data_IF_750792484517
#
_entry.id   IF_750792484517
#
_cell.length_a   1.000
_cell.length_b   1.000
_cell.length_c   1.000
_cell.angle_alpha   90.00
_cell.angle_beta   90.00
_cell.angle_gamma   90.00
#
_symmetry.space_group_name_H-M   'P 1'
#
loop_
_entity.id
_entity.type
_entity.pdbx_description
1 polymer ?
#
# COMPACT_ATOMS: atom_id res chain seq x y z
N UNK A 1 37.14 -20.32 -1.41
CA UNK A 1 35.38 -20.35 -2.00
C UNK A 1 35.63 -19.13 -3.12
N UNK A 2 35.16 -18.71 -4.07
CA UNK A 2 35.00 -18.09 -5.24
C UNK A 2 33.57 -17.74 -4.85
N UNK A 3 33.02 -16.62 -3.98
CA UNK A 3 31.56 -16.41 -4.20
C UNK A 3 31.66 -15.76 -5.82
N UNK A 4 30.91 -16.72 -6.51
CA UNK A 4 30.86 -16.28 -8.56
C UNK A 4 30.15 -15.13 -8.09
N UNK A 5 30.31 -13.94 -9.15
CA UNK A 5 29.27 -12.60 -8.85
C UNK A 5 28.55 -12.97 -9.59
N UNK A 6 28.08 -14.24 -9.72
CA UNK A 6 26.29 -14.30 -10.26
C UNK A 6 25.60 -14.06 -8.96
N UNK A 7 25.76 -14.75 -7.65
CA UNK A 7 24.96 -14.37 -6.34
C UNK A 7 24.91 -12.50 -6.15
N UNK A 8 26.19 -12.20 -6.36
CA UNK A 8 26.35 -10.46 -6.65
C UNK A 8 24.66 -10.26 -7.17
N UNK A 9 24.94 -10.44 -8.45
CA UNK A 9 23.97 -9.70 -9.37
C UNK A 9 22.48 -10.47 -8.80
N UNK A 10 21.75 -11.75 -7.96
CA UNK A 10 21.01 -12.02 -7.70
C UNK A 10 20.83 -11.28 -6.41
N UNK A 11 21.21 -11.50 -5.90
CA UNK A 11 21.69 -10.15 -4.16
C UNK A 11 21.11 -8.59 -4.54
N UNK A 12 21.66 -7.88 -6.06
CA UNK A 12 21.33 -7.21 -6.03
C UNK A 12 20.05 -6.90 -6.86
N UNK A 13 19.43 -7.80 -7.71
CA UNK A 13 18.05 -8.04 -8.64
C UNK A 13 17.08 -7.87 -7.19
N UNK A 14 17.36 -9.02 -6.60
CA UNK A 14 16.51 -8.79 -5.13
C UNK A 14 16.15 -7.52 -4.50
N UNK A 15 17.46 -7.00 -4.08
CA UNK A 15 17.47 -5.57 -3.07
C UNK A 15 17.11 -4.65 -4.42
N UNK A 16 17.08 -4.58 -5.40
CA UNK A 16 16.35 -3.62 -6.29
C UNK A 16 14.67 -3.83 -6.04
N UNK A 17 14.36 -5.12 -6.56
CA UNK A 17 12.87 -5.33 -6.29
C UNK A 17 12.10 -4.93 -5.19
N UNK A 18 13.38 -4.93 -3.75
CA UNK A 18 12.22 -4.55 -2.33
C UNK A 18 12.52 -3.10 -2.70
N UNK A 19 13.63 -2.45 -3.01
CA UNK A 19 13.55 -0.64 -2.74
C UNK A 19 12.97 -0.13 -3.36
N UNK A 20 12.35 -0.94 -4.46
CA UNK A 20 12.09 0.33 -6.04
C UNK A 20 10.39 0.44 -5.28
N UNK A 21 9.83 -0.55 -4.76
CA UNK A 21 8.21 -0.31 -4.58
C UNK A 21 8.46 0.42 -3.23
N UNK A 22 9.16 0.51 -2.41
CA UNK A 22 9.17 1.23 -0.93
C UNK A 22 9.73 2.46 -1.40
N UNK A 23 10.48 3.01 -2.53
CA UNK A 23 10.85 4.21 -2.56
C UNK A 23 9.69 4.89 -3.94
N UNK A 24 8.81 4.52 -4.54
CA UNK A 24 7.97 4.73 -4.79
C UNK A 24 6.44 4.68 -4.12
N UNK A 25 6.75 4.22 -2.81
CA UNK A 25 5.24 4.05 -2.00
C UNK A 25 5.64 5.90 -1.35
N UNK A 26 7.29 5.71 -0.75
CA UNK A 26 7.08 6.96 -0.60
C UNK A 26 7.24 8.38 -0.78
N UNK A 27 7.71 8.14 -2.34
CA UNK A 27 7.03 9.25 -3.14
C UNK A 27 6.35 9.38 -3.86
N UNK A 28 5.13 8.92 -3.68
CA UNK A 28 3.40 8.46 -3.58
C UNK A 28 3.12 9.12 -2.55
N UNK A 29 3.52 9.11 -1.15
CA UNK A 29 2.92 9.21 0.17
C UNK A 29 3.45 10.71 0.44
N UNK A 30 4.83 10.83 -0.19
CA UNK A 30 5.37 12.63 0.14
C UNK A 30 5.02 13.37 -0.77
N UNK A 31 4.45 12.99 -2.25
CA UNK A 31 3.83 13.53 -3.19
C UNK A 31 2.13 14.18 -2.74
N UNK A 32 1.48 13.01 -1.89
CA UNK A 32 0.47 13.36 -1.13
C UNK A 32 0.14 14.21 -0.11
N UNK A 33 1.09 14.67 0.99
CA UNK A 33 1.34 15.43 1.71
C UNK A 33 1.58 16.52 1.09
N UNK A 34 1.94 16.28 0.11
CA UNK A 34 2.75 18.16 -0.55
C UNK A 34 1.69 19.27 -1.15
N UNK A 35 0.25 18.78 -0.82
CA UNK A 35 -1.03 19.27 -1.35
C UNK A 35 -1.28 19.81 -0.13
N UNK A 36 -1.36 19.71 1.32
CA UNK A 36 -2.12 19.97 2.25
C UNK A 36 -1.41 21.17 3.12
N UNK A 37 -0.36 21.84 2.62
CA UNK A 37 0.56 23.15 3.36
C UNK A 37 -0.16 24.34 3.38
N UNK A 38 -0.88 24.30 3.39
CA UNK A 38 -1.52 26.04 3.28
C UNK A 38 -2.56 25.89 4.09
N UNK A 39 -2.78 25.24 5.60
CA UNK A 39 -3.59 25.78 6.69
C UNK A 39 -2.87 25.98 7.99
N UNK A 40 -2.83 27.01 8.81
CA UNK A 40 -2.35 27.49 9.47
C UNK A 40 -3.62 27.82 10.72
N UNK A 41 -3.67 27.28 11.48
CA UNK A 41 -4.66 26.91 12.82
C UNK A 41 -5.29 26.18 13.10
N UNK A 42 -5.28 25.38 14.00
CA UNK A 42 -6.54 25.08 14.73
C UNK A 42 -7.11 23.66 14.65
N UNK A 43 -7.63 22.79 15.95
CA UNK A 43 -8.21 21.50 16.30
C UNK A 43 -7.71 20.54 15.66
N UNK A 44 -8.21 19.05 15.99
CA UNK A 44 -8.31 18.21 15.77
C UNK A 44 -9.86 17.84 14.74
N UNK A 45 -9.73 17.09 13.87
CA UNK A 45 -10.83 16.32 13.74
C UNK A 45 -10.60 15.32 14.49
N UNK A 46 -11.64 14.93 15.65
CA UNK A 46 -11.96 13.71 15.38
C UNK A 46 -12.34 12.97 14.26
N UNK A 47 -11.89 11.53 13.67
CA UNK A 47 -12.72 11.08 12.84
C UNK A 47 -13.10 9.94 13.52
N UNK A 48 -14.60 10.68 13.24
CA UNK A 48 -15.67 9.35 13.47
C UNK A 48 -15.35 8.10 12.99
N UNK A 49 -14.98 7.16 13.93
CA UNK A 49 -14.56 5.98 13.55
C UNK A 49 -16.49 5.72 12.96
N UNK A 50 -16.74 5.73 12.22
CA UNK A 50 -17.93 5.72 11.53
C UNK A 50 -17.81 3.95 11.56
N UNK A 51 -18.43 2.68 11.77
CA UNK A 51 -18.40 1.72 11.76
C UNK A 51 -18.52 1.41 10.11
N UNK A 52 -17.16 1.14 9.34
CA UNK A 52 -16.76 0.84 8.25
C UNK A 52 -17.95 -0.70 7.19
N UNK A 53 -18.84 0.04 6.99
CA UNK A 53 -19.85 -1.12 6.40
C UNK A 53 -18.90 -1.61 5.55
N UNK A 54 -19.90 -2.70 5.01
CA UNK A 54 -18.78 -3.94 4.36
C UNK A 54 -18.61 -3.52 3.05
N UNK A 55 -19.51 -2.86 2.36
CA UNK A 55 -19.51 -1.94 1.30
C UNK A 55 -18.56 -0.65 0.84
N UNK A 56 -17.59 -0.13 2.25
CA UNK A 56 -16.71 0.74 2.47
C UNK A 56 -15.59 -0.29 2.64
N UNK A 57 -15.53 -1.50 3.12
CA UNK A 57 -13.99 -1.78 3.24
C UNK A 57 -14.07 -2.92 1.82
N UNK A 58 -15.33 -3.22 1.11
CA UNK A 58 -15.19 -3.64 -0.22
C UNK A 58 -14.53 -2.60 -1.28
N UNK A 59 -14.90 -1.47 -1.46
CA UNK A 59 -14.50 -0.05 -1.83
C UNK A 59 -12.89 -0.08 -1.65
N UNK A 60 -12.25 -0.17 -0.47
CA UNK A 60 -11.14 0.05 0.31
C UNK A 60 -10.20 -1.37 -0.69
N UNK A 61 -10.67 -2.54 -0.61
CA UNK A 61 -10.49 -3.81 -1.01
C UNK A 61 -10.31 -2.96 -2.60
N UNK A 62 -10.95 -2.95 -3.56
CA UNK A 62 -10.61 -2.50 -4.58
C UNK A 62 -10.08 -1.70 -4.91
N UNK A 63 -9.74 -0.32 -4.41
CA UNK A 63 -9.01 0.28 -4.65
C UNK A 63 -7.28 -0.31 -4.48
N UNK A 64 -7.00 -0.84 -3.54
CA UNK A 64 -6.10 -1.80 -3.38
C UNK A 64 -5.20 -2.67 -4.50
N UNK A 65 -6.64 -3.42 -5.07
CA UNK A 65 -6.54 -4.59 -6.25
C UNK A 65 -5.93 -3.20 -7.19
N UNK A 66 -6.83 -2.09 -7.50
CA UNK A 66 -6.64 -1.06 -8.83
C UNK A 66 -5.17 -0.41 -9.03
N UNK A 67 -4.77 -0.35 -7.67
CA UNK A 67 -2.91 -0.14 -7.45
C UNK A 67 -2.20 -1.26 -7.87
N UNK A 68 -3.13 -2.33 -7.63
CA UNK A 68 -1.47 -3.43 -7.82
C UNK A 68 -0.63 -3.63 -6.75
N UNK A 69 -1.51 -3.24 -5.12
CA UNK A 69 -0.85 -3.29 -4.19
C UNK A 69 -1.47 -5.43 -3.57
N UNK A 70 -2.13 -5.49 -3.93
CA UNK A 70 -2.57 -6.76 -4.19
C UNK A 70 -2.87 -7.81 -5.07
N UNK A 71 -2.50 -9.13 -5.11
CA UNK A 71 -3.01 -9.78 -6.04
C UNK A 71 -4.75 -10.44 -6.19
N UNK A 72 -4.91 -10.81 -7.63
CA UNK A 72 -6.19 -11.32 -7.65
C UNK A 72 -6.76 -12.01 -6.98
N UNK A 73 -5.75 -13.03 -6.30
CA UNK A 73 -5.84 -13.99 -5.34
C UNK A 73 -6.49 -13.52 -4.14
N UNK A 74 -5.61 -12.83 -3.81
CA UNK A 74 -5.20 -12.14 -1.95
C UNK A 74 -7.19 -11.31 -2.28
N UNK A 75 -7.35 -10.47 -3.02
CA UNK A 75 -8.62 -9.73 -2.97
C UNK A 75 -9.74 -10.60 -3.38
N UNK A 76 -9.70 -11.58 -3.89
CA UNK A 76 -11.12 -12.63 -3.76
C UNK A 76 -11.26 -13.30 -2.26
N UNK A 77 -9.88 -13.51 -1.82
CA UNK A 77 -10.41 -14.24 -0.31
C UNK A 77 -10.85 -13.30 0.24
N UNK A 78 -10.11 -12.20 0.62
CA UNK A 78 -10.50 -11.11 1.53
C UNK A 78 -11.69 -10.57 0.62
N UNK A 79 -12.62 -10.41 -0.07
CA UNK A 79 -13.86 -9.88 -0.56
C UNK A 79 -14.66 -11.16 0.04
N UNK A 80 -14.22 -12.55 -0.10
CA UNK A 80 -15.17 -13.64 0.25
C UNK A 80 -15.24 -13.85 1.94
N UNK A 81 -14.37 -12.95 2.67
CA UNK A 81 -13.87 -13.41 4.15
C UNK A 81 -15.02 -12.18 4.78
N UNK A 82 -15.19 -10.83 4.08
CA UNK A 82 -15.80 -9.55 4.47
C UNK A 82 -17.33 -10.17 4.24
N UNK A 83 -17.85 -10.53 2.68
CA UNK A 83 -19.16 -11.21 2.71
C UNK A 83 -19.75 -12.09 4.03
N UNK A 84 -18.39 -13.20 4.64
CA UNK A 84 -19.33 -14.09 4.92
C UNK A 84 -19.33 -13.55 6.69
N UNK A 85 -18.67 -12.70 6.89
CA UNK A 85 -18.61 -12.25 8.19
C UNK A 85 -19.60 -10.71 8.47
#
# INVERSE_FOLDING_TARGET
>A
MQIQGWHIVIILALLTVVVVPIVIALAVAAGHRRRSGLAVGSSAPHSQERPASKETRLAELEDLRQRRVITDEEYRKAREDILRN
#
